data_IF_785066617113
#
_entry.id   IF_785066617113
#
_cell.length_a   1.000
_cell.length_b   1.000
_cell.length_c   1.000
_cell.angle_alpha   90.00
_cell.angle_beta   90.00
_cell.angle_gamma   90.00
#
_symmetry.space_group_name_H-M   'P 1'
#
loop_
_entity.id
_entity.type
_entity.pdbx_description
1 polymer ?
#
# COMPACT_ATOMS: atom_id res chain seq x y z
N UNK A 1 22.20 -16.27 -30.67
CA UNK A 1 22.93 -15.81 -29.78
C UNK A 1 21.70 -16.43 -28.37
N UNK A 2 21.62 -17.01 -27.92
CA UNK A 2 20.76 -17.49 -26.74
C UNK A 2 20.66 -16.44 -25.88
N UNK A 3 20.03 -15.42 -25.76
CA UNK A 3 19.66 -14.70 -24.47
C UNK A 3 19.42 -15.15 -22.71
N UNK A 4 20.51 -15.79 -22.35
CA UNK A 4 20.50 -16.21 -21.45
C UNK A 4 19.51 -15.53 -20.34
N UNK A 5 18.60 -16.43 -19.60
CA UNK A 5 17.46 -15.38 -18.44
C UNK A 5 18.50 -14.30 -17.18
N UNK A 6 19.67 -14.38 -17.31
CA UNK A 6 20.21 -13.30 -16.37
C UNK A 6 20.81 -12.34 -17.47
N UNK A 7 21.24 -12.52 -18.71
CA UNK A 7 20.98 -11.13 -19.61
C UNK A 7 19.51 -10.64 -19.58
N UNK A 8 19.00 -11.35 -20.33
CA UNK A 8 17.53 -10.19 -20.04
C UNK A 8 16.75 -9.85 -18.95
N UNK A 9 17.54 -10.15 -18.16
CA UNK A 9 16.99 -9.67 -16.27
C UNK A 9 18.11 -8.35 -16.36
N UNK A 10 19.00 -8.46 -16.46
CA UNK A 10 20.78 -7.46 -16.68
C UNK A 10 19.94 -6.38 -17.35
N UNK A 11 19.19 -6.73 -18.54
CA UNK A 11 18.97 -4.90 -19.13
C UNK A 11 17.45 -4.85 -18.74
N UNK A 12 16.57 -5.30 -17.97
CA UNK A 12 15.10 -4.81 -17.72
C UNK A 12 15.77 -3.43 -16.96
N UNK A 13 16.51 -3.24 -16.03
CA UNK A 13 16.68 -1.55 -15.45
C UNK A 13 17.01 -0.58 -16.11
N UNK A 14 17.96 -1.11 -17.31
CA UNK A 14 18.19 0.34 -18.36
C UNK A 14 17.20 0.38 -19.74
N UNK A 15 16.28 -0.15 -19.78
CA UNK A 15 15.28 0.50 -20.31
C UNK A 15 14.60 1.27 -19.89
N UNK A 16 13.97 2.45 -21.05
CA UNK A 16 12.97 2.85 -20.55
C UNK A 16 11.55 2.39 -20.34
N UNK A 17 10.77 3.48 -19.94
CA UNK A 17 9.32 3.17 -19.20
C UNK A 17 8.60 2.81 -20.42
N UNK A 18 9.09 3.08 -22.21
CA UNK A 18 8.01 2.74 -23.12
C UNK A 18 8.37 1.42 -23.37
N UNK A 19 9.57 1.58 -23.33
CA UNK A 19 10.48 -0.30 -24.09
C UNK A 19 10.18 -0.90 -22.95
N UNK A 20 9.48 -1.15 -21.37
CA UNK A 20 9.26 -2.12 -20.39
C UNK A 20 7.70 -1.92 -20.81
N UNK A 21 6.60 -1.28 -21.07
CA UNK A 21 5.23 -1.10 -21.52
C UNK A 21 5.51 -2.12 -22.92
N UNK A 22 6.27 -2.24 -23.89
CA UNK A 22 6.62 -2.91 -25.25
C UNK A 22 7.01 -4.15 -24.53
N UNK A 23 7.78 -4.45 -23.60
CA UNK A 23 8.14 -6.09 -23.36
C UNK A 23 7.29 -6.29 -22.50
N UNK A 24 6.32 -5.76 -22.12
CA UNK A 24 5.08 -6.68 -21.05
C UNK A 24 4.20 -6.62 -21.90
N UNK A 25 3.69 -5.84 -23.48
CA UNK A 25 2.98 -6.23 -24.12
C UNK A 25 2.89 -7.57 -24.95
N UNK A 26 4.37 -7.78 -25.11
CA UNK A 26 5.21 -9.23 -25.46
C UNK A 26 4.77 -10.04 -24.78
N UNK A 27 5.05 -10.04 -23.53
CA UNK A 27 5.18 -11.06 -22.61
C UNK A 27 3.94 -11.79 -21.66
N UNK A 28 3.16 -10.74 -21.81
CA UNK A 28 2.00 -10.43 -20.79
C UNK A 28 0.31 -10.32 -22.01
N UNK A 29 0.77 -10.21 -22.89
CA UNK A 29 -0.07 -9.83 -24.57
C UNK A 29 -0.99 -8.97 -24.10
N UNK A 30 -1.26 -8.03 -23.01
CA UNK A 30 -2.19 -7.12 -21.99
C UNK A 30 -1.28 -5.65 -22.26
N UNK A 31 -1.99 -4.60 -21.47
CA UNK A 31 -1.10 -3.18 -21.06
C UNK A 31 -1.13 -3.16 -19.49
N UNK A 32 0.44 -2.60 -19.21
CA UNK A 32 0.49 -2.77 -18.03
C UNK A 32 -0.54 -1.70 -17.03
N UNK A 33 -0.59 -1.67 -15.85
CA UNK A 33 -1.50 -0.50 -15.41
C UNK A 33 -1.17 0.81 -15.26
N UNK A 34 -1.88 1.30 -15.96
CA UNK A 34 -1.57 2.98 -16.27
C UNK A 34 -0.66 3.75 -15.19
N UNK A 35 -0.92 3.61 -13.86
CA UNK A 35 0.10 4.16 -12.90
C UNK A 35 1.04 3.61 -11.96
N UNK A 36 1.82 1.94 -13.01
CA UNK A 36 2.34 1.56 -12.39
C UNK A 36 3.72 2.02 -12.06
N UNK A 37 4.75 3.05 -11.42
CA UNK A 37 6.16 2.81 -11.57
C UNK A 37 7.18 1.67 -12.24
N UNK A 38 8.07 2.24 -12.73
CA UNK A 38 9.29 1.71 -13.65
C UNK A 38 9.83 0.33 -12.83
N UNK A 39 10.09 0.49 -12.06
CA UNK A 39 10.39 -0.60 -10.85
C UNK A 39 9.23 -1.49 -10.41
N UNK A 40 8.16 -0.95 -10.44
CA UNK A 40 6.91 -2.19 -10.63
C UNK A 40 7.22 -3.46 -12.08
N UNK A 41 7.35 -2.52 -13.15
CA UNK A 41 7.23 -3.20 -14.38
C UNK A 41 8.72 -4.01 -14.52
N UNK A 42 9.70 -3.88 -13.67
CA UNK A 42 11.01 -3.86 -13.97
C UNK A 42 11.18 -5.60 -13.42
N UNK A 43 10.21 -5.68 -11.40
CA UNK A 43 10.23 -6.94 -11.13
C UNK A 43 9.27 -7.70 -12.09
N UNK A 44 8.12 -7.38 -12.51
CA UNK A 44 7.01 -8.38 -12.73
C UNK A 44 7.53 -8.85 -14.24
N UNK A 45 7.86 -8.23 -14.75
CA UNK A 45 9.22 -8.66 -16.39
C UNK A 45 9.93 -9.52 -15.93
N UNK A 46 10.92 -9.51 -14.98
CA UNK A 46 11.92 -10.43 -14.54
C UNK A 46 10.98 -11.71 -13.69
N UNK A 47 10.17 -11.70 -12.72
CA UNK A 47 9.43 -13.06 -12.73
C UNK A 47 8.97 -13.76 -13.92
N UNK A 48 8.38 -12.71 -14.90
CA UNK A 48 7.96 -13.38 -16.16
C UNK A 48 8.76 -13.77 -16.59
N UNK A 49 9.86 -13.57 -16.94
CA UNK A 49 10.75 -13.97 -17.92
C UNK A 49 11.60 -15.14 -17.43
N UNK A 50 11.70 -15.14 -15.87
CA UNK A 50 11.97 -16.34 -15.09
C UNK A 50 10.76 -17.47 -14.85
N UNK A 51 9.38 -16.98 -14.90
CA UNK A 51 8.85 -18.61 -15.03
C UNK A 51 8.52 -18.91 -16.17
N UNK A 52 8.64 -18.28 -17.45
CA UNK A 52 8.68 -18.92 -19.09
C UNK A 52 9.83 -20.05 -19.30
N UNK A 53 10.79 -19.20 -18.47
CA UNK A 53 12.29 -20.13 -18.35
C UNK A 53 12.49 -21.85 -17.12
N UNK A 54 11.89 -21.63 -16.05
CA UNK A 54 12.23 -22.37 -14.84
C UNK A 54 10.75 -23.15 -14.47
N UNK A 55 9.67 -22.50 -14.97
CA UNK A 55 8.64 -22.74 -14.77
C UNK A 55 7.81 -22.16 -13.59
N UNK A 56 6.69 -22.32 -13.43
CA UNK A 56 5.76 -21.33 -11.90
C UNK A 56 6.04 -22.00 -10.84
N UNK A 57 4.79 -21.41 -9.97
CA UNK A 57 4.79 -22.32 -8.70
C UNK A 57 4.46 -23.66 -8.72
N UNK A 58 5.54 -23.91 -7.79
CA UNK A 58 4.86 -25.89 -7.79
C UNK A 58 3.76 -25.87 -7.45
N UNK A 59 3.18 -27.21 -7.44
CA UNK A 59 1.82 -27.75 -7.20
C UNK A 59 1.78 -27.61 -5.69
N UNK A 60 2.52 -28.20 -5.09
CA UNK A 60 2.67 -27.87 -3.64
C UNK A 60 2.14 -26.19 -3.09
N UNK A 61 2.87 -25.16 -3.80
CA UNK A 61 2.78 -23.86 -3.64
C UNK A 61 1.51 -23.09 -4.16
N UNK A 62 0.92 -24.02 -5.28
CA UNK A 62 -0.51 -23.46 -5.51
C UNK A 62 -1.49 -23.74 -4.53
N UNK A 63 -0.98 -25.14 -4.08
CA UNK A 63 -2.12 -25.94 -3.30
C UNK A 63 -2.35 -25.47 -1.92
N UNK A 64 -1.29 -24.98 -1.31
CA UNK A 64 -1.50 -23.85 0.07
C UNK A 64 -1.46 -22.94 -0.03
N UNK A 65 -1.52 -22.01 -1.51
CA UNK A 65 -2.24 -20.93 -1.70
C UNK A 65 -3.58 -20.92 -2.06
N UNK A 66 -4.13 -22.07 -2.45
CA UNK A 66 -5.68 -22.41 -2.40
C UNK A 66 -5.83 -22.89 -1.39
N UNK A 67 -5.38 -23.53 -0.04
CA UNK A 67 -5.79 -23.39 0.95
C UNK A 67 -6.07 -22.64 1.44
N UNK A 68 -5.28 -21.60 2.13
CA UNK A 68 -5.34 -20.14 2.58
C UNK A 68 -6.45 -19.30 2.03
N UNK A 69 -6.95 -19.38 0.54
CA UNK A 69 -7.59 -18.50 0.34
C UNK A 69 -9.05 -18.61 0.64
N UNK A 70 -8.91 -20.37 0.65
CA UNK A 70 -10.25 -20.90 0.89
C UNK A 70 -10.74 -20.91 2.37
N UNK A 71 -9.68 -20.72 3.14
CA UNK A 71 -9.68 -20.44 4.80
C UNK A 71 -10.18 -18.78 4.63
N UNK A 72 -8.99 -18.13 4.06
CA UNK A 72 -10.05 -16.37 4.15
C UNK A 72 -11.81 -16.47 3.31
N UNK A 73 -11.90 -17.18 2.84
CA UNK A 73 -12.90 -17.12 1.96
C UNK A 73 -13.82 -17.46 2.87
N UNK A 74 -13.48 -18.97 3.59
CA UNK A 74 -14.91 -19.14 4.80
C UNK A 74 -15.18 -18.50 5.86
N UNK A 75 -13.56 -17.42 6.17
CA UNK A 75 -13.29 -16.64 7.49
C UNK A 75 -14.26 -15.04 7.25
N UNK A 76 -15.25 -15.44 5.96
CA UNK A 76 -15.89 -14.34 5.33
C UNK A 76 -14.84 -12.89 5.18
N UNK A 77 -13.55 -13.36 5.25
CA UNK A 77 -12.49 -11.88 5.16
C UNK A 77 -12.30 -11.87 3.73
N UNK A 78 -13.15 -10.98 3.14
CA UNK A 78 -13.50 -10.75 1.98
C UNK A 78 -11.82 -9.99 1.94
N UNK A 79 -11.39 -9.74 0.71
CA UNK A 79 -10.17 -8.87 0.79
C UNK A 79 -10.38 -7.71 0.48
N UNK A 80 -10.72 -7.08 1.72
CA UNK A 80 -11.17 -5.56 1.91
C UNK A 80 -10.01 -4.85 1.08
N UNK A 81 -9.94 -4.38 -0.08
CA UNK A 81 -8.97 -3.59 -0.08
C UNK A 81 -8.56 -2.23 0.92
N UNK A 82 -7.53 -2.43 1.60
CA UNK A 82 -7.39 -1.81 2.88
C UNK A 82 -7.24 -0.60 3.13
N UNK A 83 -8.51 0.12 2.35
CA UNK A 83 -8.97 1.03 3.15
C UNK A 83 -8.81 0.58 4.39
N UNK A 84 -8.49 0.77 4.93
CA UNK A 84 -7.76 0.62 6.78
C UNK A 84 -8.94 1.52 7.02
N UNK A 85 -10.51 0.83 7.44
CA UNK A 85 -11.24 0.92 7.95
C UNK A 85 -10.31 2.18 9.16
N UNK A 86 -9.61 2.57 9.15
CA UNK A 86 -9.23 3.77 10.48
C UNK A 86 -10.38 3.98 10.59
N UNK A 87 -10.51 3.74 12.37
CA UNK A 87 -11.57 3.65 13.24
C UNK A 87 -11.46 5.10 13.87
N UNK A 88 -11.78 5.56 12.95
CA UNK A 88 -12.06 6.97 12.97
C UNK A 88 -13.26 7.76 13.41
N UNK A 89 -12.99 8.43 14.81
CA UNK A 89 -14.36 8.55 15.79
C UNK A 89 -14.90 9.13 14.71
N UNK A 90 -16.59 9.22 14.90
CA UNK A 90 -17.71 9.67 13.98
C UNK A 90 -17.44 11.67 14.27
N UNK A 91 -18.09 12.13 12.66
CA UNK A 91 -17.84 13.15 12.67
C UNK A 91 -18.52 14.07 13.06
N UNK A 92 -17.85 14.92 13.91
CA UNK A 92 -18.26 15.55 14.89
C UNK A 92 -17.40 15.36 16.03
N UNK A 93 -16.22 14.87 16.22
CA UNK A 93 -15.74 14.54 17.03
C UNK A 93 -14.68 15.08 17.42
N UNK A 94 -14.19 15.96 18.61
CA UNK A 94 -13.03 16.85 18.56
C UNK A 94 -12.04 15.49 19.70
N UNK A 95 -10.66 15.51 18.44
CA UNK A 95 -9.62 15.19 18.79
C UNK A 95 -8.46 16.25 19.51
N UNK A 96 -8.15 15.91 20.36
CA UNK A 96 -7.13 16.68 21.36
C UNK A 96 -5.94 16.19 21.53
N UNK A 97 -5.10 17.20 21.46
CA UNK A 97 -3.71 16.77 21.87
C UNK A 97 -2.76 17.25 22.22
N UNK A 98 -2.23 17.33 23.14
CA UNK A 98 -0.97 17.98 23.63
C UNK A 98 0.37 17.95 23.26
N UNK A 99 1.25 18.91 22.45
CA UNK A 99 2.20 19.16 22.09
C UNK A 99 2.83 20.14 22.01
N UNK A 100 4.38 20.44 22.97
CA UNK A 100 5.45 21.20 22.84
C UNK A 100 4.53 21.84 23.88
N UNK A 101 3.96 21.78 25.05
CA UNK A 101 3.17 22.40 26.02
C UNK A 101 1.68 23.28 25.35
N UNK A 102 1.56 23.41 24.20
CA UNK A 102 0.19 23.53 23.41
C UNK A 102 -0.56 22.75 23.20
N UNK A 103 -2.11 22.70 23.44
CA UNK A 103 -3.02 22.04 23.14
C UNK A 103 -3.92 22.35 21.83
N UNK A 104 -3.61 21.41 21.32
CA UNK A 104 -4.38 21.17 19.61
C UNK A 104 -5.63 20.21 19.35
N UNK A 105 -6.32 21.33 19.12
CA UNK A 105 -7.81 20.65 18.91
C UNK A 105 -8.15 20.13 17.63
N UNK A 106 -8.56 19.21 17.31
CA UNK A 106 -8.79 18.26 15.48
C UNK A 106 -10.25 18.27 15.66
N UNK A 107 -11.44 18.75 14.83
CA UNK A 107 -12.78 18.44 14.56
C UNK A 107 -12.44 17.42 13.59
N UNK A 108 -13.23 16.13 13.52
CA UNK A 108 -13.18 15.08 12.52
C UNK A 108 -14.52 15.84 11.54
N UNK A 109 -14.53 16.13 10.62
CA UNK A 109 -15.35 16.07 9.79
C UNK A 109 -15.75 14.69 8.76
N UNK A 110 -17.17 14.85 7.85
CA UNK A 110 -17.07 13.73 7.16
C UNK A 110 -15.99 13.54 6.32
N UNK A 111 -15.50 14.21 5.24
CA UNK A 111 -14.76 14.11 4.41
C UNK A 111 -12.77 14.50 4.84
N UNK A 112 -12.56 14.45 6.17
CA UNK A 112 -11.40 15.03 6.38
C UNK A 112 -11.22 15.43 8.43
N UNK A 113 -10.34 16.51 8.25
CA UNK A 113 -10.09 17.07 9.82
C UNK A 113 -10.25 18.42 9.24
N UNK A 114 -10.84 19.27 10.51
CA UNK A 114 -10.67 20.73 10.54
C UNK A 114 -9.70 20.90 11.76
N UNK A 115 -8.59 21.59 11.36
CA UNK A 115 -7.68 22.21 12.57
C UNK A 115 -7.37 23.65 12.38
N UNK A 116 -7.99 24.50 12.82
CA UNK A 116 -7.51 26.01 13.27
C UNK A 116 -8.28 26.46 11.98
N UNK A 117 -9.44 25.75 11.38
CA UNK A 117 -10.11 26.59 10.50
C UNK A 117 -9.57 26.42 9.01
N UNK A 118 -8.36 25.21 9.27
CA UNK A 118 -7.72 25.28 7.75
C UNK A 118 -7.90 23.17 7.33
N UNK A 119 -8.99 22.86 6.50
CA UNK A 119 -9.35 21.46 6.29
C UNK A 119 -8.04 20.89 6.08
N UNK A 120 -8.08 19.73 6.09
CA UNK A 120 -7.13 18.71 6.28
C UNK A 120 -7.56 17.28 5.25
N UNK A 121 -6.76 16.57 4.50
CA UNK A 121 -7.04 15.21 4.01
C UNK A 121 -7.01 13.80 4.96
N UNK A 122 -6.03 14.01 6.11
CA UNK A 122 -5.76 13.05 6.66
C UNK A 122 -5.01 13.49 8.05
N UNK A 123 -5.04 12.87 9.16
CA UNK A 123 -4.92 12.87 10.85
C UNK A 123 -3.07 12.93 10.89
N UNK A 124 -2.56 12.20 9.44
CA UNK A 124 -1.01 12.65 9.20
C UNK A 124 -0.67 14.30 8.69
N UNK A 125 -1.37 14.23 8.09
CA UNK A 125 -0.91 15.93 7.27
C UNK A 125 -1.23 16.91 8.71
N UNK A 126 -2.47 16.56 9.53
CA UNK A 126 -2.54 17.46 10.98
C UNK A 126 -1.45 17.37 11.52
N UNK A 127 -1.01 16.22 11.73
CA UNK A 127 0.35 16.04 12.97
C UNK A 127 1.56 16.31 12.37
N UNK A 128 1.89 16.19 10.89
CA UNK A 128 2.67 17.09 10.15
C UNK A 128 2.80 18.83 10.30
N UNK A 129 1.48 19.78 10.38
CA UNK A 129 1.29 20.81 10.53
C UNK A 129 1.53 21.15 12.39
N UNK A 130 1.19 19.96 13.03
CA UNK A 130 1.46 20.62 14.37
C UNK A 130 2.63 19.99 14.71
N UNK A 131 3.61 18.98 14.28
CA UNK A 131 5.33 18.69 14.69
C UNK A 131 6.12 18.77 13.89
N UNK A 132 5.77 19.35 12.59
CA UNK A 132 6.63 19.95 11.69
C UNK A 132 7.42 18.59 11.23
N UNK A 133 7.32 17.65 11.58
CA UNK A 133 7.51 16.27 11.25
C UNK A 133 6.98 15.02 10.51
N UNK A 134 7.32 14.62 9.75
CA UNK A 134 6.23 13.28 9.17
C UNK A 134 5.78 12.29 10.56
N UNK A 135 4.69 12.26 11.45
CA UNK A 135 4.22 11.56 12.01
C UNK A 135 2.87 10.59 11.73
N UNK A 136 2.83 9.74 12.12
CA UNK A 136 1.72 9.07 12.27
C UNK A 136 0.53 9.46 12.83
N UNK A 137 -0.41 10.21 11.95
CA UNK A 137 -1.44 11.33 12.93
C UNK A 137 -2.41 10.17 13.61
N UNK A 138 -2.86 9.00 13.48
CA UNK A 138 -3.57 8.26 14.44
C UNK A 138 -2.98 7.59 15.51
N UNK A 139 -1.75 7.40 15.64
CA UNK A 139 -0.72 7.35 16.83
C UNK A 139 -0.47 8.64 17.72
N UNK A 140 -0.23 9.55 16.94
CA UNK A 140 -0.23 11.04 17.52
C UNK A 140 -1.68 11.52 18.59
N UNK A 141 -2.74 11.18 17.66
CA UNK A 141 -3.99 11.32 18.18
C UNK A 141 -4.71 10.16 19.17
N UNK A 142 -3.79 8.63 19.62
CA UNK A 142 -4.26 7.90 20.17
C UNK A 142 -5.03 6.81 19.96
N UNK A 143 -5.39 7.06 18.55
CA UNK A 143 -6.36 6.42 17.78
C UNK A 143 -5.95 4.55 17.26
N UNK A 144 -4.99 4.22 18.29
CA UNK A 144 -4.64 3.15 17.97
C UNK A 144 -5.65 1.87 18.18
N UNK A 145 -6.31 0.79 16.92
CA UNK A 145 -7.18 -0.25 17.34
C UNK A 145 -6.81 -1.04 19.15
N UNK A 146 -7.65 -1.21 19.59
CA UNK A 146 -7.79 -1.63 20.96
C UNK A 146 -7.22 -2.84 20.72
N UNK A 147 -5.73 -2.80 21.84
CA UNK A 147 -5.19 -4.29 21.89
C UNK A 147 -4.04 -3.85 22.71
N UNK A 148 -4.22 -4.11 24.03
CA UNK A 148 -4.38 -3.68 25.26
C UNK A 148 -4.27 -2.68 25.74
N UNK A 149 -5.12 -3.28 27.07
CA UNK A 149 -5.50 -2.18 28.20
C UNK A 149 -3.73 -2.78 29.08
N UNK A 150 -2.79 -2.45 29.51
CA UNK A 150 -1.74 -2.76 30.63
C UNK A 150 -2.24 -1.47 31.75
N UNK A 151 -2.81 -2.17 32.96
CA UNK A 151 -2.87 -1.57 34.20
C UNK A 151 -1.93 -0.75 34.37
#
# INVERSE_FOLDING_TARGET
>A
MSDTVLTQLAELPTLSVGELRGRWRSLYGTEPPASCKSQYLIRRLAWRIQELAYGGLSESAQATLKQVADEDAATARTPSSRKREMNLPVAGTRLVRTWNGQRHEVLVARDGFDFRGCRYRSLSAVAKAITGSHRSGPAFFGLKASGRETE
#
